data_IF_460779962811
#
_entry.id   IF_460779962811
#
_cell.length_a   1.000
_cell.length_b   1.000
_cell.length_c   1.000
_cell.angle_alpha   90.00
_cell.angle_beta   90.00
_cell.angle_gamma   90.00
#
_symmetry.space_group_name_H-M   'P 1'
#
loop_
_entity.id
_entity.type
_entity.pdbx_description
1 polymer ?
#
# COMPACT_ATOMS: atom_id res chain seq x y z
N UNK A 1 9.13 5.01 -23.01
CA UNK A 1 8.44 3.81 -23.25
C UNK A 1 9.06 2.76 -22.24
N UNK A 2 9.94 3.09 -20.96
CA UNK A 2 10.09 2.16 -20.02
C UNK A 2 8.68 1.30 -19.63
N UNK A 3 7.68 1.36 -19.10
CA UNK A 3 7.00 1.08 -18.39
C UNK A 3 6.28 -0.03 -20.23
N UNK A 4 6.33 0.10 -20.75
CA UNK A 4 5.60 -0.91 -22.06
C UNK A 4 6.67 -1.62 -22.44
N UNK A 5 8.15 -1.55 -21.50
CA UNK A 5 8.99 -2.66 -22.39
C UNK A 5 8.73 -3.52 -20.82
N UNK A 6 8.40 -2.91 -19.90
CA UNK A 6 8.19 -3.97 -18.61
C UNK A 6 6.79 -4.65 -19.07
N UNK A 7 6.12 -4.19 -19.62
CA UNK A 7 4.95 -4.71 -20.03
C UNK A 7 5.24 -5.94 -20.74
N UNK A 8 5.60 -5.88 -22.02
CA UNK A 8 6.19 -6.34 -23.30
C UNK A 8 7.44 -7.79 -22.39
N UNK A 9 7.97 -7.23 -21.47
CA UNK A 9 8.90 -8.70 -21.00
C UNK A 9 7.87 -9.24 -19.82
N UNK A 10 7.04 -8.42 -19.32
CA UNK A 10 6.23 -9.55 -17.98
C UNK A 10 5.48 -10.25 -18.78
N UNK A 11 4.80 -9.76 -19.82
CA UNK A 11 3.69 -10.69 -21.07
C UNK A 11 4.58 -11.94 -21.21
N UNK A 12 5.91 -11.72 -21.59
CA UNK A 12 6.92 -12.93 -22.13
C UNK A 12 7.25 -13.71 -21.35
N UNK A 13 7.55 -13.16 -19.73
CA UNK A 13 7.60 -13.82 -18.95
C UNK A 13 6.74 -14.97 -18.22
N UNK A 14 4.95 -14.50 -18.39
CA UNK A 14 4.28 -15.70 -18.46
C UNK A 14 3.66 -16.49 -19.39
N UNK A 15 4.12 -15.87 -20.66
CA UNK A 15 4.04 -16.62 -21.87
C UNK A 15 5.10 -17.88 -21.46
N UNK A 16 6.29 -17.44 -21.01
CA UNK A 16 7.36 -19.00 -20.36
C UNK A 16 6.91 -19.68 -19.52
N UNK A 17 6.20 -18.79 -18.21
CA UNK A 17 5.63 -19.65 -17.08
C UNK A 17 4.95 -20.31 -17.60
N UNK A 18 3.70 -20.29 -18.46
CA UNK A 18 2.63 -21.17 -19.31
C UNK A 18 3.32 -22.13 -19.84
N UNK A 19 4.07 -22.79 -20.26
CA UNK A 19 5.30 -23.61 -20.16
C UNK A 19 6.02 -24.68 -19.59
N UNK A 20 6.16 -24.20 -18.00
CA UNK A 20 6.57 -25.20 -16.87
C UNK A 20 5.84 -25.45 -15.72
N UNK A 21 6.08 -26.42 -15.42
CA UNK A 21 5.93 -27.10 -14.46
C UNK A 21 6.11 -26.70 -13.15
N UNK A 22 6.87 -25.44 -13.22
CA UNK A 22 7.30 -25.08 -11.57
C UNK A 22 6.62 -23.13 -11.13
N UNK A 23 5.97 -23.24 -10.21
CA UNK A 23 5.57 -22.12 -9.99
C UNK A 23 6.40 -20.84 -10.66
N UNK A 24 5.48 -19.43 -10.28
CA UNK A 24 6.08 -18.08 -10.37
C UNK A 24 5.80 -17.51 -9.47
N UNK A 25 6.71 -16.36 -9.42
CA UNK A 25 6.19 -15.24 -8.18
C UNK A 25 6.50 -14.23 -9.57
N UNK A 26 5.85 -13.07 -9.70
CA UNK A 26 6.60 -11.86 -10.13
C UNK A 26 5.65 -10.66 -9.27
N UNK A 27 6.72 -9.80 -9.34
CA UNK A 27 6.49 -8.62 -8.42
C UNK A 27 6.92 -7.43 -10.15
N UNK A 28 5.86 -6.64 -10.04
CA UNK A 28 5.86 -6.34 -11.11
C UNK A 28 5.62 -4.66 -10.69
N UNK A 29 6.56 -3.88 -10.56
CA UNK A 29 7.16 -2.70 -10.35
C UNK A 29 6.64 -1.04 -11.82
N UNK A 30 6.04 -0.47 -11.71
CA UNK A 30 5.44 0.34 -12.72
C UNK A 30 6.65 1.38 -12.21
N UNK A 31 6.58 2.71 -13.20
CA UNK A 31 7.35 3.97 -12.81
C UNK A 31 6.05 4.76 -12.82
N UNK A 32 5.17 4.31 -13.99
CA UNK A 32 4.01 5.41 -13.88
C UNK A 32 3.67 5.74 -12.83
N UNK A 33 3.06 7.06 -12.64
CA UNK A 33 2.26 7.81 -11.51
C UNK A 33 3.25 8.29 -10.38
N UNK A 34 4.63 7.73 -10.39
CA UNK A 34 5.61 8.56 -9.92
C UNK A 34 6.26 10.18 -10.69
N UNK A 35 6.21 11.21 -10.30
CA UNK A 35 6.41 12.56 -10.30
C UNK A 35 8.38 12.26 -11.14
N UNK A 36 8.41 12.67 -12.41
CA UNK A 36 7.72 12.96 -13.16
C UNK A 36 6.87 12.10 -14.08
N UNK A 37 5.44 12.67 -14.35
CA UNK A 37 4.52 11.84 -14.70
C UNK A 37 4.82 12.32 -16.39
N UNK A 38 4.92 11.05 -17.21
CA UNK A 38 5.57 11.30 -18.66
C UNK A 38 4.53 9.83 -19.40
N UNK A 39 3.42 9.85 -19.28
CA UNK A 39 2.83 8.74 -20.14
C UNK A 39 3.31 8.45 -21.18
N UNK A 40 3.43 7.62 -22.05
CA UNK A 40 3.62 7.12 -23.14
C UNK A 40 2.69 7.82 -24.11
N UNK A 41 3.25 8.43 -25.40
CA UNK A 41 2.67 9.50 -26.24
C UNK A 41 1.45 8.85 -26.81
N UNK A 42 1.42 7.32 -27.01
CA UNK A 42 -0.20 7.05 -27.40
C UNK A 42 -1.29 7.55 -26.27
N UNK A 43 -0.97 7.40 -24.90
CA UNK A 43 -1.86 7.90 -23.83
C UNK A 43 -1.90 9.44 -23.46
N UNK A 44 -1.25 9.76 -23.96
CA UNK A 44 -1.40 11.34 -23.90
C UNK A 44 -2.70 11.95 -24.33
N UNK A 45 -3.64 13.12 -23.34
CA UNK A 45 -4.45 13.33 -23.45
C UNK A 45 -5.89 12.34 -23.40
N UNK A 46 -5.55 11.21 -22.96
CA UNK A 46 -6.39 10.05 -22.99
C UNK A 46 -7.46 10.20 -21.29
N UNK A 47 -7.15 10.76 -20.88
CA UNK A 47 -7.66 10.79 -19.28
C UNK A 47 -8.63 11.47 -19.19
N UNK A 48 -9.90 11.31 -18.66
CA UNK A 48 -11.02 11.97 -18.23
C UNK A 48 -10.15 13.55 -17.81
N UNK A 49 -9.08 13.76 -16.62
CA UNK A 49 -8.34 14.61 -15.75
C UNK A 49 -7.86 15.90 -16.79
N UNK A 50 -7.48 15.01 -18.22
CA UNK A 50 -6.64 15.71 -19.14
C UNK A 50 -5.31 16.40 -18.22
N UNK A 51 -4.58 15.55 -17.07
CA UNK A 51 -3.42 15.52 -16.82
C UNK A 51 -2.68 14.66 -17.35
N UNK A 52 -1.21 14.79 -16.86
CA UNK A 52 0.04 14.06 -17.42
C UNK A 52 -0.34 13.02 -16.38
N UNK A 53 -0.69 12.94 -14.60
CA UNK A 53 -1.20 12.46 -14.20
C UNK A 53 -2.41 11.06 -14.51
N UNK A 54 -3.10 11.58 -14.56
CA UNK A 54 -4.41 10.86 -15.52
C UNK A 54 -4.19 9.67 -16.50
N UNK A 55 -3.46 10.48 -17.63
CA UNK A 55 -2.64 9.39 -18.29
C UNK A 55 -1.58 8.20 -18.38
N UNK A 56 -1.03 9.05 -17.17
CA UNK A 56 -0.41 7.45 -16.57
C UNK A 56 -1.23 6.69 -16.29
N UNK A 57 -2.33 6.83 -15.16
CA UNK A 57 -3.21 6.16 -14.68
C UNK A 57 -3.62 5.00 -16.03
N UNK A 58 -4.30 5.87 -17.02
CA UNK A 58 -4.56 5.04 -17.81
C UNK A 58 -3.99 3.75 -18.98
N UNK A 59 -2.64 4.92 -18.86
CA UNK A 59 -1.80 3.44 -18.90
C UNK A 59 -1.32 2.39 -18.05
N UNK A 60 -1.39 2.62 -16.82
CA UNK A 60 -1.04 1.65 -15.99
C UNK A 60 -2.44 0.70 -15.93
N UNK A 61 -3.29 1.22 -16.35
CA UNK A 61 -4.65 0.32 -16.09
C UNK A 61 -4.28 -0.53 -17.11
N UNK A 62 -3.74 -0.64 -18.71
CA UNK A 62 -3.97 -0.81 -19.52
C UNK A 62 -2.46 -1.86 -19.77
N UNK A 63 -1.77 -1.56 -19.05
CA UNK A 63 -0.75 -2.53 -18.89
C UNK A 63 -0.74 -3.66 -17.77
N UNK A 64 -1.98 -3.24 -16.73
CA UNK A 64 -2.57 -4.40 -15.32
C UNK A 64 -3.89 -5.41 -16.63
N UNK A 65 -4.30 -4.85 -17.63
CA UNK A 65 -5.17 -5.66 -18.53
C UNK A 65 -4.33 -6.14 -19.36
N UNK A 66 -3.14 -5.84 -20.11
CA UNK A 66 -2.28 -6.93 -20.76
C UNK A 66 -2.04 -8.10 -20.29
N UNK A 67 -1.13 -7.44 -19.16
CA UNK A 67 -0.65 -9.17 -18.02
C UNK A 67 -2.18 -9.44 -17.46
N UNK A 68 -3.10 -9.55 -17.17
CA UNK A 68 -4.30 -10.26 -16.77
C UNK A 68 -4.60 -10.82 -18.24
N UNK A 69 -4.58 -10.64 -19.10
CA UNK A 69 -5.17 -11.22 -20.25
C UNK A 69 -3.96 -12.56 -21.02
N UNK A 70 -2.77 -11.95 -20.80
CA UNK A 70 -1.79 -13.26 -20.80
C UNK A 70 -2.08 -14.11 -20.34
N UNK A 71 -2.20 -14.02 -18.06
CA UNK A 71 -2.79 -15.31 -17.18
C UNK A 71 -3.97 -15.76 -18.02
N UNK A 72 -4.78 -15.36 -18.65
CA UNK A 72 -6.43 -15.87 -18.75
C UNK A 72 -6.10 -16.62 -20.08
N UNK A 73 -5.44 -16.05 -20.94
CA UNK A 73 -5.22 -16.90 -22.49
C UNK A 73 -4.32 -18.29 -22.32
N UNK A 74 -3.31 -18.18 -20.95
CA UNK A 74 -2.12 -19.21 -20.80
C UNK A 74 -3.58 -20.27 -19.70
N UNK A 75 -4.36 -19.99 -19.44
CA UNK A 75 -4.89 -20.95 -18.30
C UNK A 75 -4.29 -21.12 -17.23
N UNK A 76 -3.43 -19.98 -16.57
CA UNK A 76 -2.89 -19.67 -15.60
C UNK A 76 -3.80 -18.84 -14.74
N UNK A 77 -4.92 -18.13 -14.92
CA UNK A 77 -5.64 -17.02 -13.73
C UNK A 77 -6.07 -17.81 -12.99
N UNK A 78 -6.83 -19.04 -12.80
CA UNK A 78 -7.87 -19.64 -12.07
C UNK A 78 -6.76 -20.20 -11.04
N UNK A 79 -5.23 -20.46 -11.23
CA UNK A 79 -4.40 -20.45 -9.58
C UNK A 79 -2.95 -19.51 -10.05
N UNK A 80 -3.59 -18.28 -9.75
CA UNK A 80 -2.68 -17.05 -10.05
C UNK A 80 -3.63 -15.99 -8.75
N UNK A 81 -3.00 -15.76 -7.92
CA UNK A 81 -3.55 -15.03 -6.66
C UNK A 81 -3.00 -13.57 -7.02
N UNK A 82 -3.74 -12.54 -7.81
CA UNK A 82 -3.22 -11.18 -8.23
C UNK A 82 -3.10 -10.14 -6.60
N UNK A 83 -2.10 -9.54 -6.65
CA UNK A 83 -2.35 -8.52 -5.72
C UNK A 83 -1.91 -7.29 -6.43
N UNK A 84 -3.14 -6.22 -6.50
CA UNK A 84 -2.81 -5.04 -6.95
C UNK A 84 -2.69 -3.92 -5.60
N UNK A 85 -1.33 -2.95 -5.73
CA UNK A 85 -1.28 -1.99 -4.77
C UNK A 85 -0.43 -0.93 -5.08
N UNK A 86 -0.28 -0.09 -4.23
CA UNK A 86 0.87 1.22 -4.49
C UNK A 86 1.44 0.95 -2.96
N UNK A 87 2.85 1.57 -3.11
CA UNK A 87 3.55 1.71 -2.01
C UNK A 87 4.02 2.83 -1.38
N UNK A 88 2.93 3.69 -1.57
CA UNK A 88 2.60 5.01 -0.88
C UNK A 88 1.40 5.80 -1.05
N UNK A 89 1.20 6.72 -0.59
CA UNK A 89 0.08 7.86 -0.61
C UNK A 89 0.60 8.92 -1.86
N UNK A 90 -0.44 9.80 -2.99
CA UNK A 90 -0.10 10.73 -3.47
C UNK A 90 1.06 11.05 -3.05
N UNK A 91 2.15 11.58 -3.80
CA UNK A 91 3.16 12.48 -3.75
C UNK A 91 2.38 14.16 -3.99
N UNK A 92 2.51 15.58 -2.97
CA UNK A 92 1.65 16.35 -2.85
C UNK A 92 2.75 17.87 -3.65
N UNK A 93 3.54 17.70 -3.23
CA UNK A 93 4.49 18.37 -3.26
C UNK A 93 5.04 18.63 -5.02
N UNK A 94 4.94 17.54 -5.76
CA UNK A 94 5.19 17.96 -7.27
C UNK A 94 3.82 17.38 -8.03
N UNK A 95 3.31 18.74 -8.45
CA UNK A 95 1.87 18.26 -9.55
C UNK A 95 2.57 18.48 -11.18
N UNK A 96 1.89 17.57 -11.76
CA UNK A 96 0.64 17.52 -11.80
C UNK A 96 0.56 15.77 -10.90
N UNK A 97 -0.52 15.69 -9.77
CA UNK A 97 -0.40 14.66 -8.78
C UNK A 97 -1.60 14.06 -8.53
N UNK A 98 -1.64 12.54 -8.01
CA UNK A 98 -2.76 12.17 -6.88
C UNK A 98 -3.06 12.73 -6.10
N UNK A 99 -4.26 12.58 -5.74
CA UNK A 99 -5.03 12.79 -4.70
C UNK A 99 -5.51 11.74 -3.69
N UNK A 100 -5.74 11.98 -2.55
CA UNK A 100 -6.57 11.76 -1.14
C UNK A 100 -7.76 11.80 -0.79
N UNK A 101 -8.43 11.28 -0.17
CA UNK A 101 -9.10 12.11 0.82
C UNK A 101 -8.83 11.81 2.05
N UNK A 102 -7.83 11.14 2.43
CA UNK A 102 -7.28 11.43 3.92
C UNK A 102 -6.21 12.38 4.16
N UNK A 103 -6.00 12.71 5.03
CA UNK A 103 -5.00 13.54 5.84
C UNK A 103 -3.51 13.32 5.29
N UNK A 104 -3.06 14.35 5.05
CA UNK A 104 -1.20 13.64 4.50
C UNK A 104 -1.14 13.40 3.18
N UNK A 105 0.39 13.14 2.73
CA UNK A 105 0.53 12.91 1.63
C UNK A 105 2.14 11.70 1.90
N UNK A 106 2.44 11.44 0.69
CA UNK A 106 3.51 10.55 0.66
C UNK A 106 4.83 11.08 1.51
N UNK A 107 5.62 10.36 2.01
CA UNK A 107 6.68 11.20 2.96
C UNK A 107 6.09 11.67 4.65
N UNK A 108 4.49 11.12 4.47
CA UNK A 108 4.29 11.40 6.20
C UNK A 108 3.39 10.39 6.53
N UNK A 109 3.73 10.02 8.13
CA UNK A 109 2.42 9.00 8.69
C UNK A 109 0.82 8.74 9.09
N UNK A 110 0.80 10.25 8.38
CA UNK A 110 -0.56 10.09 8.19
C UNK A 110 -1.34 9.09 7.03
N UNK A 111 -2.73 9.27 7.21
CA UNK A 111 -3.23 7.97 6.43
C UNK A 111 -3.11 8.66 5.03
N UNK A 112 -3.14 9.67 5.20
CA UNK A 112 -2.99 9.94 3.13
C UNK A 112 -1.33 9.65 2.59
N UNK A 113 -0.26 9.48 3.22
CA UNK A 113 0.63 8.62 3.08
C UNK A 113 1.16 7.32 3.25
N UNK A 114 0.26 6.63 3.83
CA UNK A 114 0.46 5.53 3.92
C UNK A 114 -0.80 4.78 3.46
N UNK A 115 -1.81 4.66 3.66
CA UNK A 115 -3.37 3.98 3.09
C UNK A 115 -3.38 4.35 1.59
N UNK A 116 -2.94 2.88 0.97
CA UNK A 116 -3.07 3.23 -0.35
C UNK A 116 -4.09 1.97 -0.51
N UNK A 117 -4.86 2.14 -2.18
CA UNK A 117 -5.95 1.44 -2.41
C UNK A 117 -5.04 -0.28 -2.69
N UNK A 118 -5.54 -0.87 -2.29
CA UNK A 118 -5.24 -2.15 -2.70
C UNK A 118 -6.81 -3.07 -2.67
N UNK A 119 -6.44 -3.84 -3.84
CA UNK A 119 -6.99 -5.68 -3.96
C UNK A 119 -6.52 -6.36 -4.25
N UNK A 120 -7.14 -7.84 -3.92
CA UNK A 120 -6.60 -9.04 -3.88
C UNK A 120 -7.43 -10.10 -4.60
N UNK A 121 -6.83 -10.26 -5.77
CA UNK A 121 -8.12 -11.38 -6.33
C UNK A 121 -7.47 -12.72 -6.96
N UNK A 122 -8.48 -13.67 -6.49
CA UNK A 122 -7.71 -15.23 -7.29
C UNK A 122 -9.08 -15.93 -7.48
N UNK A 123 -9.35 -15.89 -8.82
CA UNK A 123 -10.42 -16.52 -9.31
C UNK A 123 -10.70 -18.21 -8.76
N UNK A 124 -11.80 -17.84 -7.94
CA UNK A 124 -12.89 -18.86 -7.68
C UNK A 124 -12.47 -18.83 -6.18
N UNK A 125 -11.35 -18.49 -5.47
CA UNK A 125 -11.06 -19.23 -4.35
C UNK A 125 -11.19 -17.88 -3.41
N UNK A 126 -11.08 -16.44 -3.64
CA UNK A 126 -11.24 -15.16 -3.13
C UNK A 126 -12.95 -14.83 -3.36
N UNK A 127 -14.02 -14.82 -2.47
CA UNK A 127 -15.28 -13.95 -2.94
C UNK A 127 -15.51 -12.64 -2.86
N UNK A 128 -15.72 -11.85 -3.56
CA UNK A 128 -15.97 -10.48 -3.83
C UNK A 128 -16.15 -10.05 -2.26
N UNK A 129 -15.55 -9.00 -1.40
CA UNK A 129 -15.86 -8.46 -0.14
C UNK A 129 -14.99 -7.15 -0.14
N UNK A 130 -15.47 -6.01 0.62
CA UNK A 130 -14.61 -4.72 1.03
C UNK A 130 -14.29 -5.20 2.64
N UNK A 131 -13.49 -4.97 3.53
CA UNK A 131 -12.60 -4.78 4.53
C UNK A 131 -12.05 -3.59 4.85
N UNK A 132 -11.57 -3.39 5.99
CA UNK A 132 -10.98 -2.46 6.36
C UNK A 132 -9.90 -2.80 7.46
N UNK A 133 -9.77 -4.21 7.38
CA UNK A 133 -8.62 -5.11 7.98
C UNK A 133 -7.21 -4.37 7.57
N UNK A 134 -6.23 -4.14 8.93
CA UNK A 134 -4.89 -3.93 8.77
C UNK A 134 -4.34 -5.39 7.58
N UNK A 135 -3.40 -4.31 6.80
CA UNK A 135 -2.52 -5.54 5.54
C UNK A 135 -1.25 -4.09 5.30
N UNK A 136 -0.29 -4.75 5.68
CA UNK A 136 0.87 -4.17 5.48
C UNK A 136 1.26 -4.63 4.17
N UNK A 137 2.55 -4.49 3.33
CA UNK A 137 3.15 -4.57 2.67
C UNK A 137 4.32 -5.86 2.50
N UNK A 138 5.02 -5.67 4.01
CA UNK A 138 5.70 -7.25 4.69
C UNK A 138 4.52 -8.17 4.76
N UNK A 139 3.44 -7.67 4.89
CA UNK A 139 2.65 -9.45 4.58
C UNK A 139 2.26 -10.37 3.60
N UNK A 140 2.64 -9.51 2.21
CA UNK A 140 2.90 -10.19 1.35
C UNK A 140 3.86 -11.77 1.16
N UNK A 141 5.22 -11.64 1.88
CA UNK A 141 6.15 -12.29 1.89
C UNK A 141 5.55 -13.44 2.35
N UNK A 142 5.76 -13.39 3.74
CA UNK A 142 5.16 -14.51 4.71
C UNK A 142 3.93 -15.24 4.27
N UNK A 143 2.65 -14.25 3.35
CA UNK A 143 1.45 -15.20 2.97
C UNK A 143 1.50 -15.58 1.36
N UNK A 144 2.81 -14.81 0.40
CA UNK A 144 3.04 -15.76 -0.17
C UNK A 144 3.51 -17.09 -0.72
N UNK A 145 4.30 -17.37 0.83
CA UNK A 145 5.32 -18.82 1.27
C UNK A 145 4.30 -19.64 1.61
N UNK A 146 3.66 -18.85 2.47
CA UNK A 146 2.53 -20.21 3.04
C UNK A 146 1.32 -20.34 1.98
N UNK A 147 1.03 -19.70 0.72
CA UNK A 147 0.15 -20.34 -0.33
C UNK A 147 1.30 -20.75 -1.68
N UNK A 148 2.51 -20.76 -0.87
CA UNK A 148 3.83 -21.71 -1.98
C UNK A 148 3.86 -22.97 -1.06
N UNK A 149 2.99 -23.24 -0.12
CA UNK A 149 3.25 -25.05 0.66
C UNK A 149 4.39 -24.54 1.49
N UNK A 150 4.52 -23.62 2.62
CA UNK A 150 5.88 -23.12 3.53
C UNK A 150 4.98 -22.52 4.33
N UNK A 151 4.00 -23.22 4.87
CA UNK A 151 3.38 -22.41 6.01
C UNK A 151 4.15 -21.96 7.13
N UNK A 152 4.13 -21.09 7.90
CA UNK A 152 4.15 -20.39 8.80
C UNK A 152 5.72 -20.80 9.67
N UNK A 153 5.54 -21.67 10.40
CA UNK A 153 6.97 -22.79 11.01
C UNK A 153 7.82 -22.68 10.42
N UNK A 154 7.99 -22.59 9.04
CA UNK A 154 8.91 -23.19 8.06
C UNK A 154 9.50 -21.99 7.16
N UNK A 155 8.50 -20.31 7.24
CA UNK A 155 8.91 -19.48 7.10
C UNK A 155 10.55 -18.77 7.68
N UNK A 156 10.67 -19.59 8.98
CA UNK A 156 11.50 -19.07 10.14
C UNK A 156 12.72 -19.79 9.62
N UNK A 157 12.77 -21.39 8.60
CA UNK A 157 13.79 -21.88 8.22
C UNK A 157 14.40 -21.71 7.08
N UNK A 158 13.48 -20.49 6.48
CA UNK A 158 13.74 -19.99 5.26
C UNK A 158 14.68 -18.73 5.22
N UNK A 159 15.01 -18.08 6.14
CA UNK A 159 15.74 -16.85 6.31
C UNK A 159 16.66 -17.31 7.51
N UNK A 160 17.82 -16.23 7.51
CA UNK A 160 18.70 -16.42 8.21
C UNK A 160 18.19 -16.24 9.97
N UNK A 161 19.24 -17.07 10.70
CA UNK A 161 18.54 -16.91 11.89
C UNK A 161 18.15 -15.51 12.77
N UNK A 162 19.37 -14.07 11.98
CA UNK A 162 20.00 -13.11 12.23
C UNK A 162 18.53 -11.78 11.68
N UNK A 163 17.96 -12.65 10.74
CA UNK A 163 16.91 -11.83 10.40
C UNK A 163 15.55 -11.83 10.78
N UNK A 164 14.48 -10.45 11.24
CA UNK A 164 13.44 -10.70 12.16
C UNK A 164 12.54 -10.04 10.56
N UNK A 165 11.31 -10.86 10.56
CA UNK A 165 10.10 -10.69 9.39
C UNK A 165 9.16 -10.08 10.55
N UNK A 166 9.16 -8.43 9.77
CA UNK A 166 7.62 -7.92 10.69
C UNK A 166 6.45 -8.13 9.70
N UNK A 167 6.60 -8.91 8.70
CA UNK A 167 5.36 -9.22 8.18
C UNK A 167 4.39 -11.14 8.64
N UNK A 168 3.21 -10.56 8.58
CA UNK A 168 1.82 -11.06 9.10
C UNK A 168 1.61 -11.91 7.85
N UNK A 169 1.32 -13.38 8.26
CA UNK A 169 0.60 -14.40 6.96
C UNK A 169 -0.82 -14.02 7.45
N UNK A 170 -1.40 -13.60 6.08
CA UNK A 170 -2.69 -13.24 6.13
C UNK A 170 -3.42 -14.09 5.27
N UNK A 171 -3.12 -15.16 4.71
CA UNK A 171 -3.49 -16.44 3.90
C UNK A 171 -5.26 -16.25 4.28
N UNK A 172 -5.67 -16.69 5.79
CA UNK A 172 -6.50 -17.25 6.47
C UNK A 172 -7.59 -15.36 6.09
N UNK A 173 -6.85 -14.55 5.94
CA UNK A 173 -7.74 -13.44 5.58
C UNK A 173 -7.87 -12.99 4.63
N UNK A 174 -7.24 -13.21 3.40
CA UNK A 174 -7.29 -12.82 1.85
C UNK A 174 -8.02 -14.06 1.34
N UNK A 175 -8.15 -15.55 1.95
CA UNK A 175 -9.59 -16.42 1.44
C UNK A 175 -10.61 -16.43 2.19
N UNK A 176 -10.89 -15.53 3.07
CA UNK A 176 -12.06 -15.34 4.08
C UNK A 176 -12.14 -16.32 4.80
N UNK A 177 -11.32 -17.17 4.99
CA UNK A 177 -11.72 -18.35 5.83
C UNK A 177 -11.75 -17.78 7.38
N UNK A 178 -10.98 -16.79 7.66
CA UNK A 178 -11.28 -15.67 8.79
C UNK A 178 -11.54 -14.07 8.85
N UNK A 179 -12.68 -13.20 8.92
CA UNK A 179 -13.40 -11.89 8.92
C UNK A 179 -12.56 -11.35 9.17
N UNK A 180 -11.04 -11.62 9.98
CA UNK A 180 -10.57 -10.21 10.24
C UNK A 180 -8.99 -10.40 9.89
N UNK A 181 -8.24 -9.37 9.97
CA UNK A 181 -7.11 -9.53 9.54
C UNK A 181 -5.92 -9.91 10.44
N UNK A 182 -4.97 -10.67 10.48
CA UNK A 182 -4.30 -11.42 11.60
C UNK A 182 -2.83 -10.59 11.89
N UNK A 183 -2.93 -9.23 11.14
CA UNK A 183 -2.13 -8.28 11.89
C UNK A 183 -3.14 -7.56 12.87
N UNK A 184 -2.71 -7.17 14.05
CA UNK A 184 -3.71 -6.48 14.79
C UNK A 184 -2.78 -4.93 15.24
N UNK A 185 -1.69 -4.96 14.80
CA UNK A 185 -1.43 -3.41 14.95
C UNK A 185 -0.10 -3.34 14.18
N UNK A 186 0.28 -1.85 14.25
CA UNK A 186 1.34 -1.19 12.91
C UNK A 186 1.64 -0.01 13.31
N UNK A 187 2.54 -0.49 12.97
CA UNK A 187 3.90 0.95 13.69
C UNK A 187 4.76 1.71 12.46
N UNK A 188 3.98 2.97 12.06
CA UNK A 188 4.70 3.49 11.86
C UNK A 188 5.83 4.83 12.11
N UNK A 189 6.79 4.34 11.30
CA UNK A 189 7.93 5.22 11.61
C UNK A 189 8.57 6.44 10.59
N UNK A 190 9.12 7.40 11.11
CA UNK A 190 9.79 8.43 10.22
C UNK A 190 11.02 8.84 10.84
N UNK A 191 11.82 8.62 9.70
CA UNK A 191 13.52 8.93 9.86
C UNK A 191 14.04 7.98 10.92
N UNK A 192 13.69 6.94 11.16
CA UNK A 192 14.35 5.77 11.99
C UNK A 192 13.63 6.01 13.61
N UNK A 193 12.51 6.90 13.69
CA UNK A 193 11.97 7.11 14.67
C UNK A 193 10.17 6.84 15.02
N UNK A 194 9.83 5.85 16.42
CA UNK A 194 8.65 5.70 16.15
C UNK A 194 7.44 6.62 16.11
N UNK A 195 7.08 6.95 15.18
CA UNK A 195 6.02 7.91 14.95
C UNK A 195 4.11 7.85 14.85
N UNK A 196 4.22 6.86 14.52
CA UNK A 196 2.71 6.17 15.50
C UNK A 196 2.49 4.91 15.32
N UNK A 197 1.61 4.03 15.83
CA UNK A 197 1.01 3.29 16.23
C UNK A 197 -0.87 3.10 15.92
N UNK A 198 -0.83 2.27 14.82
CA UNK A 198 -2.31 1.89 14.99
C UNK A 198 -2.83 0.39 15.56
N UNK A 199 -3.51 0.34 16.13
CA UNK A 199 -4.37 -0.51 16.70
C UNK A 199 -6.15 -0.69 16.41
N UNK A 200 -6.58 -2.18 15.37
CA UNK A 200 -7.66 -1.60 14.87
C UNK A 200 -8.00 -0.44 14.70
N UNK A 201 -9.17 0.24 14.90
CA UNK A 201 -9.42 1.36 14.76
C UNK A 201 -8.61 2.39 15.02
N UNK A 202 -8.22 2.39 16.44
CA UNK A 202 -7.49 3.61 16.69
C UNK A 202 -5.81 3.85 16.46
N UNK A 203 -5.54 5.23 16.15
CA UNK A 203 -4.54 5.34 15.65
C UNK A 203 -3.56 6.90 17.00
N UNK A 204 -2.42 6.13 17.41
CA UNK A 204 -1.59 6.85 17.88
C UNK A 204 -0.46 7.69 17.48
N UNK A 205 -0.30 9.05 17.60
CA UNK A 205 0.82 9.50 17.48
C UNK A 205 1.79 10.14 18.28
N UNK A 206 3.08 9.94 18.09
CA UNK A 206 4.00 9.83 18.98
C UNK A 206 4.38 11.63 18.52
N UNK A 207 4.92 11.51 17.61
CA UNK A 207 5.41 12.37 16.43
C UNK A 207 4.11 12.72 15.10
N UNK A 208 3.88 14.25 15.45
CA UNK A 208 3.01 14.79 14.36
C UNK A 208 3.74 15.60 13.27
N UNK A 209 4.07 15.17 11.99
CA UNK A 209 4.24 15.65 11.31
C UNK A 209 3.55 16.82 10.53
N UNK A 210 3.59 17.91 10.06
CA UNK A 210 3.06 18.74 9.37
C UNK A 210 2.58 18.38 8.08
N UNK A 211 1.00 18.09 7.72
CA UNK A 211 0.58 17.39 7.11
C UNK A 211 0.53 18.19 5.12
N UNK A 212 0.76 19.59 5.46
CA UNK A 212 0.92 20.44 4.54
C UNK A 212 1.17 21.48 5.15
N UNK A 213 2.14 22.76 4.65
CA UNK A 213 2.35 23.78 4.66
C UNK A 213 2.74 24.39 3.10
N UNK A 214 1.96 25.89 3.23
CA UNK A 214 2.18 26.99 2.45
C UNK A 214 3.45 27.33 3.00
N UNK A 215 4.32 27.83 2.40
CA UNK A 215 5.52 28.90 2.86
C UNK A 215 5.36 30.28 1.69
N UNK A 216 6.26 30.89 1.95
CA UNK A 216 6.79 32.10 1.19
C UNK A 216 7.32 31.50 -0.30
N UNK A 217 7.92 30.34 0.53
CA UNK A 217 9.21 29.23 -0.78
C UNK A 217 8.43 28.20 -1.53
N UNK A 218 6.96 27.93 -1.00
CA UNK A 218 6.43 26.81 -1.44
C UNK A 218 5.54 25.81 -0.45
N UNK A 219 5.12 24.84 -1.25
CA UNK A 219 4.55 23.69 -0.66
C UNK A 219 5.57 23.47 0.54
N UNK A 220 5.43 22.85 1.78
CA UNK A 220 6.20 22.34 2.77
C UNK A 220 5.20 21.33 3.44
N UNK A 221 5.38 20.27 3.42
CA UNK A 221 4.46 18.70 3.83
C UNK A 221 5.09 17.57 3.21
N UNK A 222 4.62 16.93 3.86
CA UNK A 222 5.51 15.19 3.63
C UNK A 222 6.47 14.78 4.21
N UNK A 223 7.83 14.99 2.68
CA UNK A 223 9.07 14.81 3.23
C UNK A 223 9.65 15.95 3.74
N UNK A 224 8.86 17.01 3.44
CA UNK A 224 9.71 18.58 3.85
C UNK A 224 9.05 18.91 5.03
N UNK A 225 7.83 18.18 5.46
CA UNK A 225 6.91 18.81 6.74
C UNK A 225 7.80 18.79 7.70
N UNK A 226 7.44 19.68 8.50
CA UNK A 226 7.77 19.87 10.20
C UNK A 226 7.99 19.06 11.23
N UNK A 227 8.45 18.32 11.64
CA UNK A 227 8.20 16.89 12.81
C UNK A 227 8.21 17.63 14.16
N UNK A 228 7.38 17.54 15.04
CA UNK A 228 6.64 18.10 16.26
C UNK A 228 6.60 17.03 17.06
N UNK A 229 7.19 16.43 18.45
CA UNK A 229 7.05 15.64 19.52
C UNK A 229 5.46 15.98 19.78
N UNK A 230 4.80 15.40 20.51
CA UNK A 230 3.44 15.99 21.04
C UNK A 230 3.68 15.91 22.41
N UNK A 231 3.31 16.66 23.08
CA UNK A 231 3.23 16.81 24.73
C UNK A 231 2.33 15.91 25.66
N UNK A 232 0.90 15.68 24.51
CA UNK A 232 -0.09 14.75 25.11
C UNK A 232 -0.37 13.65 24.04
N UNK A 233 -1.42 13.13 23.85
CA UNK A 233 -1.79 11.84 23.37
C UNK A 233 -2.52 12.48 22.28
N UNK A 234 -2.32 12.17 20.75
CA UNK A 234 -3.15 12.45 19.71
C UNK A 234 -3.43 11.31 19.06
N UNK A 235 -4.58 11.03 19.41
CA UNK A 235 -5.40 9.48 19.27
C UNK A 235 -5.97 10.03 18.32
N UNK A 236 -6.40 9.54 16.89
CA UNK A 236 -7.81 9.67 16.13
C UNK A 236 -8.51 8.05 16.24
N UNK A 237 -10.10 7.73 15.83
CA UNK A 237 -10.68 6.58 15.39
C UNK A 237 -10.65 6.60 14.15
N UNK A 238 -10.37 6.05 13.69
CA UNK A 238 -10.01 6.03 11.94
C UNK A 238 -11.53 5.35 11.00
N UNK A 239 -12.51 4.92 11.90
CA UNK A 239 -13.69 4.85 11.60
C UNK A 239 -14.62 5.33 11.18
N UNK A 240 -14.23 6.54 12.33
CA UNK A 240 -15.05 7.96 12.82
C UNK A 240 -14.84 8.95 11.94
N UNK A 241 -13.52 8.95 11.67
CA UNK A 241 -12.91 10.27 11.38
C UNK A 241 -10.91 9.52 10.90
N UNK A 242 -11.63 8.83 9.71
CA UNK A 242 -10.50 8.91 8.78
C UNK A 242 -9.41 9.49 8.21
N UNK A 243 -9.71 11.05 8.58
CA UNK A 243 -9.02 12.12 8.06
C UNK A 243 -8.49 12.72 9.44
N UNK A 244 -8.25 12.50 10.20
CA UNK A 244 -7.04 12.65 11.41
C UNK A 244 -7.55 13.36 11.77
N UNK A 245 -8.81 14.37 11.93
CA UNK A 245 -8.54 15.53 11.90
C UNK A 245 -8.93 16.04 13.65
N UNK A 246 -9.86 15.45 14.28
CA UNK A 246 -10.05 15.35 15.72
C UNK A 246 -9.59 14.18 16.75
N UNK A 247 -8.60 14.48 17.27
CA UNK A 247 -7.71 13.78 18.37
C UNK A 247 -8.75 13.28 19.48
N UNK A 248 -9.64 12.62 19.71
CA UNK A 248 -9.95 12.41 21.11
C UNK A 248 -9.14 12.06 22.30
N UNK A 249 -7.68 12.09 22.39
CA UNK A 249 -6.97 12.23 23.24
C UNK A 249 -7.08 13.29 23.90
N UNK A 250 -7.32 14.74 23.33
CA UNK A 250 -7.74 16.01 23.85
C UNK A 250 -9.10 16.32 24.53
N UNK A 251 -10.12 15.39 23.89
CA UNK A 251 -11.37 15.32 24.65
C UNK A 251 -11.54 14.34 25.85
N UNK A 252 -10.67 13.15 25.50
CA UNK A 252 -10.97 11.96 26.55
C UNK A 252 -9.10 12.00 27.79
N UNK A 253 -8.82 13.06 28.41
CA UNK A 253 -7.54 12.78 29.09
C UNK A 253 -7.55 11.84 30.14
N UNK A 254 -8.33 11.18 30.31
CA UNK A 254 -8.40 9.66 31.11
C UNK A 254 -8.15 8.36 30.27
N UNK A 255 -8.62 8.82 29.05
CA UNK A 255 -8.07 7.29 27.99
C UNK A 255 -6.83 7.48 27.25
N UNK A 256 -6.31 9.09 27.28
CA UNK A 256 -4.85 8.83 26.94
C UNK A 256 -3.50 8.27 27.82
N UNK A 257 -3.76 8.01 29.43
CA UNK A 257 -3.25 7.92 30.33
C UNK A 257 -2.64 6.53 30.39
N UNK A 258 -3.17 5.64 29.81
CA UNK A 258 -3.40 3.95 30.00
C UNK A 258 -1.96 4.01 28.57
N UNK A 259 -1.66 4.79 27.76
CA UNK A 259 -1.46 4.46 26.62
C UNK A 259 0.36 5.16 26.94
N UNK A 260 0.44 5.60 28.11
CA UNK A 260 1.73 6.14 28.20
C UNK A 260 2.56 5.32 29.21
N UNK A 261 1.88 4.25 29.71
CA UNK A 261 2.62 3.39 30.32
C UNK A 261 2.65 2.28 29.53
#
# INVERSE_FOLDING_TARGET
DLDQRWMEYGVKFLDKMAKSDKPFFLYYGTRGCHFDNYPNAKYAGSSPARTSYGDCMVEMNDIFANLYKALEKNGQLDNTLIVFTSDNGPEAEVPPHGRTPFRGAKGSTWEGGVRVPTFVYWKGMIQPRKSDGIVDLADLFPTALDLAGHPGAKVANLVPKTTFIDGVDQTSFFLGTNGQSNRKAEHYFLNGKLSAVRMDEFKYHVLIQQPYAYTQSGYQGGFTGTVMQTAGSSVFNLYTDPQESDSIGVRHIPMGVPLQT
#
